data_IF_342054313461
#
_entry.id   IF_342054313461
#
_cell.length_a   1.000
_cell.length_b   1.000
_cell.length_c   1.000
_cell.angle_alpha   90.00
_cell.angle_beta   90.00
_cell.angle_gamma   90.00
#
_symmetry.space_group_name_H-M   'P 1'
#
loop_
_entity.id
_entity.type
_entity.pdbx_description
1 polymer ?
#
# COMPACT_ATOMS: atom_id res chain seq x y z
N UNK A 1 7.18 11.84 -19.46
CA UNK A 1 7.05 11.76 -18.91
C UNK A 1 6.26 12.18 -18.01
N UNK A 2 5.94 11.44 -17.35
CA UNK A 2 5.34 11.57 -16.82
C UNK A 2 5.70 11.46 -15.34
N UNK A 3 7.18 11.96 -15.12
CA UNK A 3 7.02 11.63 -13.54
C UNK A 3 6.59 12.03 -12.93
N UNK A 4 5.52 12.91 -12.81
CA UNK A 4 3.87 13.18 -12.48
C UNK A 4 2.97 11.86 -12.24
N UNK A 5 3.14 11.19 -12.15
CA UNK A 5 2.53 9.99 -11.61
C UNK A 5 2.58 9.59 -10.19
N UNK A 6 1.46 9.07 -9.76
CA UNK A 6 1.67 8.57 -8.14
C UNK A 6 1.75 7.45 -8.62
N UNK A 7 2.76 6.90 -7.58
CA UNK A 7 2.76 5.30 -7.51
C UNK A 7 2.89 4.33 -6.35
N UNK A 8 2.01 3.15 -6.75
CA UNK A 8 1.50 2.88 -5.17
C UNK A 8 1.84 0.90 -5.93
N UNK A 9 2.35 0.53 -4.93
CA UNK A 9 2.91 -0.77 -4.72
C UNK A 9 1.33 -1.66 -4.03
N UNK A 10 0.44 -2.41 -4.49
CA UNK A 10 -0.49 -3.08 -3.39
C UNK A 10 0.29 -4.75 -3.21
N UNK A 11 0.01 -5.24 -2.24
CA UNK A 11 1.04 -6.74 -1.52
C UNK A 11 -0.27 -7.04 -1.18
N UNK A 12 -0.77 -8.33 -1.46
CA UNK A 12 -1.43 -9.32 -0.72
C UNK A 12 -1.25 -10.62 -1.73
N UNK A 13 -1.20 -11.54 -0.35
CA UNK A 13 -0.53 -13.06 -0.86
C UNK A 13 -1.87 -13.77 -2.16
N UNK A 14 -2.80 -13.04 -1.44
CA UNK A 14 -4.33 -13.78 -2.46
C UNK A 14 -3.84 -12.48 -3.94
N UNK A 15 -3.86 -13.37 -5.04
CA UNK A 15 -3.65 -12.36 -5.99
C UNK A 15 -5.19 -12.17 -6.81
N UNK A 16 -5.90 -12.14 -6.46
CA UNK A 16 -7.26 -11.22 -6.81
C UNK A 16 -7.60 -10.34 -5.96
N UNK A 17 -7.33 -10.35 -4.90
CA UNK A 17 -7.48 -9.08 -4.24
C UNK A 17 -6.80 -8.33 -4.42
N UNK A 18 -4.98 -8.60 -4.41
CA UNK A 18 -4.66 -7.68 -4.82
C UNK A 18 -4.75 -6.96 -7.00
N UNK A 19 -5.24 -7.71 -7.28
CA UNK A 19 -5.32 -7.58 -8.66
C UNK A 19 -6.97 -6.36 -8.45
N UNK A 20 -8.05 -6.65 -8.01
CA UNK A 20 -8.92 -6.11 -7.58
C UNK A 20 -8.54 -4.51 -7.29
N UNK A 21 -7.84 -4.79 -6.12
CA UNK A 21 -7.36 -3.38 -5.75
C UNK A 21 -6.68 -2.48 -6.44
N UNK A 22 -5.81 -3.28 -6.98
CA UNK A 22 -5.47 -2.61 -8.05
C UNK A 22 -6.01 -1.92 -9.47
N UNK A 23 -6.45 -2.76 -9.90
CA UNK A 23 -7.09 -1.83 -10.73
C UNK A 23 -8.26 -0.67 -10.72
N UNK A 24 -8.81 -0.99 -9.48
CA UNK A 24 -9.87 0.41 -8.13
C UNK A 24 -8.99 1.34 -8.56
N UNK A 25 -7.63 1.36 -8.49
CA UNK A 25 -6.81 2.50 -8.26
C UNK A 25 -6.28 3.18 -9.63
N UNK A 26 -5.97 2.16 -10.61
CA UNK A 26 -5.34 2.42 -12.02
C UNK A 26 -6.86 3.11 -12.42
N UNK A 27 -7.97 3.06 -12.33
CA UNK A 27 -8.98 3.52 -12.73
C UNK A 27 -9.02 4.94 -12.16
N UNK A 28 -8.66 5.06 -11.20
CA UNK A 28 -8.73 6.57 -10.16
C UNK A 28 -7.07 7.64 -10.64
N UNK A 29 -6.73 6.53 -11.71
CA UNK A 29 -5.24 7.60 -11.90
C UNK A 29 -4.02 6.97 -11.43
N UNK A 30 -3.86 6.53 -10.61
CA UNK A 30 -2.81 5.92 -10.01
C UNK A 30 -2.17 4.99 -11.16
N UNK A 31 -1.09 5.02 -10.50
CA UNK A 31 -0.03 4.17 -12.14
C UNK A 31 0.06 2.75 -10.39
N UNK A 32 -0.03 1.69 -10.69
CA UNK A 32 0.20 0.45 -9.27
C UNK A 32 0.75 -0.75 -9.99
N UNK A 33 1.47 -1.14 -9.18
CA UNK A 33 2.22 -2.52 -9.42
C UNK A 33 1.66 -3.12 -8.46
N UNK A 34 1.44 -4.54 -8.70
CA UNK A 34 1.08 -5.56 -7.28
C UNK A 34 2.17 -6.30 -6.95
N UNK A 35 2.23 -7.16 -5.82
CA UNK A 35 3.54 -8.26 -5.53
C UNK A 35 2.72 -8.94 -4.32
N UNK A 36 2.79 -10.57 -4.72
CA UNK A 36 1.95 -11.20 -3.74
C UNK A 36 2.67 -11.48 -2.55
N UNK A 37 3.89 -11.12 -2.27
CA UNK A 37 4.55 -11.37 -0.95
C UNK A 37 5.52 -10.23 -0.66
N UNK A 38 5.90 -10.27 0.72
CA UNK A 38 6.61 -9.03 1.01
C UNK A 38 8.53 -8.54 0.75
N UNK A 39 8.66 -10.12 0.21
CA UNK A 39 10.00 -10.23 -0.84
C UNK A 39 10.00 -9.25 -1.87
N UNK A 40 8.76 -9.66 -2.64
CA UNK A 40 8.47 -9.20 -4.14
C UNK A 40 8.37 -7.49 -3.70
N UNK A 41 7.69 -7.65 -3.04
CA UNK A 41 7.13 -6.22 -2.94
C UNK A 41 8.94 -5.39 -2.93
N UNK A 42 9.88 -5.54 -1.73
CA UNK A 42 10.70 -4.93 -1.38
C UNK A 42 11.52 -4.97 -3.23
N UNK A 43 11.87 -6.15 -3.82
CA UNK A 43 12.03 -5.97 -4.63
C UNK A 43 12.28 -5.31 -5.78
N UNK A 44 11.01 -4.69 -5.72
CA UNK A 44 10.80 -3.48 -6.84
C UNK A 44 10.46 -2.09 -6.44
N UNK A 45 10.74 -1.92 -5.12
CA UNK A 45 10.85 -0.97 -4.29
C UNK A 45 12.04 0.20 -4.97
N UNK A 46 12.87 0.15 -5.05
CA UNK A 46 14.28 0.91 -5.86
C UNK A 46 13.98 1.19 -7.36
N UNK A 47 13.62 0.17 -8.25
CA UNK A 47 13.47 0.78 -9.52
C UNK A 47 11.95 1.22 -9.98
N UNK A 48 10.86 0.77 -8.89
CA UNK A 48 9.54 1.33 -9.29
C UNK A 48 9.69 2.65 -7.99
N UNK A 49 9.89 2.95 -7.38
CA UNK A 49 9.85 4.15 -6.41
C UNK A 49 8.04 4.36 -6.13
N UNK A 50 7.87 3.70 -5.35
CA UNK A 50 6.31 4.21 -5.28
C UNK A 50 5.91 5.29 -4.12
N UNK A 51 5.68 6.06 -4.55
CA UNK A 51 5.06 6.62 -3.12
C UNK A 51 4.19 6.34 -2.05
N UNK A 52 3.65 5.06 -1.99
CA UNK A 52 2.43 4.29 -1.04
C UNK A 52 2.84 3.06 -1.47
N UNK A 53 2.34 1.85 -0.06
CA UNK A 53 2.50 0.68 -0.39
C UNK A 53 1.36 0.66 0.49
N UNK A 54 0.49 -0.38 -0.15
CA UNK A 54 -0.85 -0.83 0.31
C UNK A 54 -0.48 -2.08 0.65
N UNK A 55 -0.52 -3.01 2.16
CA UNK A 55 -0.01 -3.96 2.26
C UNK A 55 -1.01 -4.90 3.05
N UNK A 56 -1.04 -6.53 2.86
CA UNK A 56 -1.62 -7.32 3.63
C UNK A 56 -1.00 -7.12 5.11
N UNK A 57 -1.14 -7.60 6.57
CA UNK A 57 -0.38 -7.56 7.37
C UNK A 57 -0.16 -9.23 7.45
N UNK A 58 -1.13 -10.33 6.87
CA UNK A 58 -1.33 -11.42 7.23
C UNK A 58 -0.30 -12.11 5.81
N UNK A 59 0.65 -12.37 5.82
CA UNK A 59 1.43 -13.08 4.68
C UNK A 59 2.50 -13.77 5.09
N UNK A 60 2.70 -15.14 4.18
CA UNK A 60 3.32 -15.89 4.38
C UNK A 60 4.86 -15.68 4.28
N UNK A 61 5.84 -15.86 5.15
CA UNK A 61 7.41 -15.35 4.60
C UNK A 61 7.58 -14.12 5.55
N UNK A 62 8.05 -13.07 4.83
CA UNK A 62 7.67 -11.59 5.25
C UNK A 62 6.57 -11.01 5.35
N UNK A 63 6.26 -10.78 6.79
CA UNK A 63 4.39 -10.60 6.86
C UNK A 63 4.49 -9.12 6.34
N UNK A 64 3.45 -8.08 6.78
CA UNK A 64 3.31 -7.15 6.75
C UNK A 64 3.89 -5.81 7.62
N UNK A 65 4.08 -6.60 8.86
CA UNK A 65 5.06 -5.95 10.10
C UNK A 65 6.40 -6.09 9.69
N UNK A 66 7.13 -6.77 9.31
CA UNK A 66 8.32 -7.22 8.77
C UNK A 66 8.44 -6.09 7.57
N UNK A 67 7.65 -5.92 6.65
CA UNK A 67 7.77 -5.22 5.64
C UNK A 67 7.83 -3.82 5.97
N UNK A 68 7.04 -3.51 6.74
CA UNK A 68 7.14 -2.17 7.20
C UNK A 68 8.50 -1.54 7.97
N UNK A 69 8.69 -2.56 8.39
CA UNK A 69 9.73 -2.12 9.29
C UNK A 69 11.16 -2.06 8.71
N UNK A 70 11.07 -2.72 7.27
CA UNK A 70 11.96 -2.99 6.33
C UNK A 70 12.17 -1.81 5.28
N UNK A 71 10.57 -1.14 5.28
CA UNK A 71 10.74 -0.31 4.31
C UNK A 71 10.72 1.17 5.29
N UNK A 72 10.71 1.36 6.51
CA UNK A 72 10.77 2.39 7.38
C UNK A 72 12.75 2.19 7.72
N UNK A 73 13.09 1.31 7.51
CA UNK A 73 14.52 1.11 7.83
C UNK A 73 15.65 1.76 6.92
N UNK A 74 14.69 1.54 5.51
CA UNK A 74 15.92 2.09 4.21
C UNK A 74 15.11 3.54 3.57
N UNK A 75 14.12 3.70 3.84
CA UNK A 75 13.28 4.43 3.50
C UNK A 75 12.98 5.86 4.57
N UNK A 76 13.09 5.49 5.43
CA UNK A 76 12.32 6.41 6.33
C UNK A 76 10.78 6.28 6.12
N UNK A 77 10.34 7.94 6.24
CA UNK A 77 8.90 8.41 6.11
C UNK A 77 8.85 8.71 4.30
N UNK A 78 9.58 8.81 3.54
CA UNK A 78 9.49 8.62 2.19
C UNK A 78 8.61 8.45 1.56
N UNK A 79 7.71 7.10 1.78
CA UNK A 79 7.06 6.07 1.26
C UNK A 79 6.00 5.93 2.91
N UNK A 80 4.41 6.21 2.06
CA UNK A 80 3.10 6.37 2.83
C UNK A 80 3.16 4.23 3.09
N UNK A 81 2.86 3.85 4.41
CA UNK A 81 2.52 3.08 4.35
C UNK A 81 0.79 2.72 5.21
N UNK A 82 0.56 1.78 4.37
CA UNK A 82 -0.96 1.87 4.31
C UNK A 82 -1.24 0.30 4.61
N UNK A 83 -1.99 0.02 6.24
CA UNK A 83 -2.09 -1.47 5.71
C UNK A 83 -3.49 -1.84 5.73
N UNK A 84 -3.72 -2.98 5.25
CA UNK A 84 -5.31 -3.25 4.80
C UNK A 84 -5.73 -4.30 4.95
N UNK A 85 -6.05 -5.15 5.95
CA UNK A 85 -5.87 -6.67 6.74
C UNK A 85 -7.74 -7.06 7.08
N UNK A 86 -8.06 -7.74 7.22
CA UNK A 86 -9.27 -8.68 7.37
C UNK A 86 -8.98 -8.71 9.54
N UNK A 87 -7.91 -8.51 9.68
CA UNK A 87 -8.07 -8.76 11.58
C UNK A 87 -8.60 -7.37 11.95
N UNK A 88 -8.89 -7.58 13.22
CA UNK A 88 -9.25 -6.51 13.97
C UNK A 88 -8.15 -5.81 14.48
N UNK A 89 -8.03 -4.18 14.74
CA UNK A 89 -6.90 -3.91 15.45
C UNK A 89 -6.72 -4.37 16.83
N UNK A 90 -7.62 -5.22 17.72
CA UNK A 90 -7.33 -6.00 18.83
C UNK A 90 -6.48 -7.12 18.51
N UNK A 91 -6.37 -7.75 17.70
CA UNK A 91 -5.84 -8.70 17.31
C UNK A 91 -4.05 -8.65 17.19
N UNK A 92 -3.70 -9.09 18.18
CA UNK A 92 -1.85 -9.37 18.60
C UNK A 92 -0.99 -8.87 17.19
N UNK A 93 -1.74 -9.60 16.08
CA UNK A 93 -0.29 -9.63 14.81
C UNK A 93 -0.65 -8.51 14.41
N UNK A 94 -1.89 -7.57 14.53
CA UNK A 94 -2.09 -5.64 14.25
C UNK A 94 -1.39 -5.03 14.65
N UNK A 95 -0.90 -5.19 16.29
CA UNK A 95 -0.55 -4.26 16.78
C UNK A 95 0.58 -3.70 16.53
N UNK A 96 1.81 -4.83 16.26
CA UNK A 96 2.80 -4.23 15.85
C UNK A 96 2.34 -3.07 14.74
N UNK A 97 1.92 -3.77 13.86
CA UNK A 97 1.82 -3.18 12.27
C UNK A 97 0.92 -1.35 12.36
N UNK A 98 0.38 -1.66 13.25
CA UNK A 98 -0.30 -0.22 13.55
C UNK A 98 0.51 1.04 14.22
N UNK A 99 1.27 0.42 14.70
CA UNK A 99 2.69 1.09 15.20
C UNK A 99 3.67 1.53 13.76
N UNK A 100 4.14 1.19 12.91
CA UNK A 100 4.46 1.29 11.93
C UNK A 100 4.20 2.04 10.25
N UNK A 101 2.77 1.79 10.40
CA UNK A 101 2.14 1.99 9.02
C UNK A 101 1.11 3.35 9.71
N UNK A 102 1.74 3.99 8.55
CA UNK A 102 0.50 5.67 8.42
C UNK A 102 -0.47 5.39 8.76
N UNK A 103 -1.49 4.54 7.63
CA UNK A 103 -2.84 4.62 8.00
C UNK A 103 -3.60 2.94 8.21
N UNK A 104 -4.05 2.15 8.81
CA UNK A 104 -4.97 0.99 8.74
C UNK A 104 -6.13 1.12 8.14
N UNK A 105 -6.64 0.35 7.69
CA UNK A 105 -8.08 -0.31 6.94
C UNK A 105 -7.95 -1.95 6.95
N UNK A 106 -9.47 -1.87 7.50
CA UNK A 106 -9.94 -3.35 7.30
C UNK A 106 -10.88 -3.42 6.58
N UNK A 107 -10.67 -5.02 5.86
CA UNK A 107 -11.26 -5.13 4.64
C UNK A 107 -12.42 -5.83 4.85
N UNK A 108 -13.52 -5.26 3.78
CA UNK A 108 -13.02 -4.81 2.39
C UNK A 108 -12.88 -3.34 3.20
N UNK A 109 -11.74 -2.49 2.14
CA UNK A 109 -11.96 -1.52 1.85
C UNK A 109 -12.41 -0.44 1.56
N UNK A 110 -13.03 0.76 2.16
CA UNK A 110 -13.68 1.27 1.09
C UNK A 110 -12.89 2.45 0.56
N UNK A 111 -13.37 2.67 -0.82
CA UNK A 111 -12.56 3.39 -1.38
C UNK A 111 -12.73 4.85 -1.26
N UNK A 112 -13.43 5.35 -0.53
CA UNK A 112 -13.88 7.29 -0.31
C UNK A 112 -12.72 6.70 0.76
N UNK A 113 -12.53 6.07 1.78
CA UNK A 113 -11.92 6.37 3.28
C UNK A 113 -10.40 6.58 2.72
N UNK A 114 -9.62 5.43 1.99
CA UNK A 114 -9.12 5.54 0.70
C UNK A 114 -8.38 6.47 0.06
N UNK A 115 -8.88 6.97 -0.42
CA UNK A 115 -8.37 7.85 -1.27
C UNK A 115 -8.67 9.01 -0.07
N UNK A 116 -8.83 9.46 1.35
CA UNK A 116 -8.67 10.50 1.66
C UNK A 116 -7.18 10.29 2.54
N UNK A 117 -6.30 9.42 2.29
CA UNK A 117 -5.19 9.01 2.86
C UNK A 117 -4.16 8.97 1.62
N UNK A 118 -4.60 8.60 0.38
CA UNK A 118 -3.80 8.33 -0.39
C UNK A 118 -3.06 9.71 -0.74
N UNK A 119 -1.72 9.62 -1.53
CA UNK A 119 -1.17 10.55 -2.25
C UNK A 119 -1.78 11.22 -3.17
N UNK A 120 -2.09 13.00 -3.41
CA UNK A 120 -3.05 12.92 -3.87
C UNK A 120 -2.33 13.04 -5.58
N UNK A 121 -3.20 12.90 -6.91
CA UNK A 121 -2.76 12.59 -7.47
C UNK A 121 -2.46 14.14 -8.32
N UNK A 122 -1.44 14.30 -9.22
CA UNK A 122 -1.05 14.95 -9.70
C UNK A 122 -0.75 15.26 -11.26
N UNK A 123 0.00 16.17 -11.87
CA UNK A 123 -0.23 16.14 -13.26
C UNK A 123 -1.59 17.13 -13.67
N UNK A 124 -2.07 17.69 -12.80
CA UNK A 124 -3.32 18.69 -12.89
C UNK A 124 -4.48 17.88 -13.60
N UNK A 125 -3.91 16.39 -13.60
CA UNK A 125 -5.81 16.07 -13.65
C UNK A 125 -6.48 15.95 -12.35
N UNK A 126 -5.87 16.32 -11.36
CA UNK A 126 -6.75 16.60 -10.36
C UNK A 126 -8.27 17.22 -10.44
N UNK A 127 -9.29 16.16 -9.91
CA UNK A 127 -10.68 16.64 -10.22
C UNK A 127 -10.64 17.94 -9.41
N UNK A 128 -11.62 18.55 -10.05
CA UNK A 128 -12.25 19.72 -9.14
C UNK A 128 -12.90 19.52 -8.53
N UNK A 129 -13.37 20.40 -7.71
CA UNK A 129 -14.64 20.44 -6.62
C UNK A 129 -16.01 20.45 -7.38
#
# INVERSE_FOLDING_TARGET
>A
MSDDSVRLIVVDDVEDAAATLALMLELDGYEVRTAHDGAQALAMIDSFAPHCILFDIDMPGIDGLELSRRVRARYDNDIVLIAVTAHSPNDPRVAGAFRVADHYFSKPVDPKLLHKVLPPLRGGAEPKP
#
